data_IF_327987503792
#
_entry.id   IF_327987503792
#
_cell.length_a   1.000
_cell.length_b   1.000
_cell.length_c   1.000
_cell.angle_alpha   90.00
_cell.angle_beta   90.00
_cell.angle_gamma   90.00
#
_symmetry.space_group_name_H-M   'P 1'
#
loop_
_entity.id
_entity.type
_entity.pdbx_description
1 polymer ?
#
# COMPACT_ATOMS: atom_id res chain seq x y z
N UNK A 1 18.95 -0.44 15.55
CA UNK A 1 19.05 1.01 15.02
C UNK A 1 18.34 0.38 14.11
N UNK A 2 18.09 1.93 13.10
CA UNK A 2 17.51 1.40 12.16
C UNK A 2 18.72 1.98 11.01
N UNK A 3 19.38 1.24 9.97
CA UNK A 3 20.26 1.32 9.53
C UNK A 3 19.72 1.82 8.12
N UNK A 4 20.13 3.36 7.31
CA UNK A 4 19.65 3.91 6.18
C UNK A 4 20.77 3.55 5.44
N UNK A 5 20.50 2.42 4.07
CA UNK A 5 20.91 2.09 2.93
C UNK A 5 20.96 3.21 1.97
N UNK A 6 22.08 3.16 1.09
CA UNK A 6 22.34 4.45 0.03
C UNK A 6 21.04 3.84 -0.98
N UNK A 7 20.44 4.01 -1.93
CA UNK A 7 19.17 4.09 -2.90
C UNK A 7 19.84 4.76 -4.11
N UNK A 8 19.64 3.98 -4.90
CA UNK A 8 19.99 4.73 -6.32
C UNK A 8 18.46 5.25 -6.84
N UNK A 9 18.37 6.53 -6.49
CA UNK A 9 17.47 7.03 -6.98
C UNK A 9 16.69 7.07 -8.29
N UNK A 10 17.71 6.83 -10.03
CA UNK A 10 17.04 6.77 -11.02
C UNK A 10 16.37 5.38 -11.36
N UNK A 11 16.17 4.50 -10.46
CA UNK A 11 16.43 2.99 -10.51
C UNK A 11 15.15 2.45 -9.11
N UNK A 12 15.08 3.63 -8.26
CA UNK A 12 14.40 3.41 -7.45
C UNK A 12 12.48 3.53 -7.42
N UNK A 13 11.92 2.72 -7.08
CA UNK A 13 10.64 2.61 -7.01
C UNK A 13 9.93 2.97 -5.35
N UNK A 14 8.95 3.44 -5.12
CA UNK A 14 8.28 3.71 -3.91
C UNK A 14 7.30 2.22 -3.80
N UNK A 15 7.13 1.64 -2.70
CA UNK A 15 6.57 0.41 -2.40
C UNK A 15 5.56 0.55 -0.96
N UNK A 16 4.18 0.88 -1.42
CA UNK A 16 3.41 0.65 -0.25
C UNK A 16 2.40 -0.75 -0.32
N UNK A 17 3.11 -1.01 1.33
CA UNK A 17 2.41 -2.60 1.51
C UNK A 17 1.05 -1.66 2.64
N UNK A 18 -0.17 -2.38 2.06
CA UNK A 18 -1.33 -1.95 2.72
C UNK A 18 -1.60 -3.69 3.32
N UNK A 19 -2.00 -3.65 4.86
CA UNK A 19 -2.04 -4.86 5.30
C UNK A 19 -3.00 -4.83 6.28
N UNK A 20 -4.04 -5.52 5.90
CA UNK A 20 -5.11 -5.47 7.20
C UNK A 20 -4.87 -6.50 8.05
N UNK A 21 -5.02 -6.63 9.50
CA UNK A 21 -4.76 -8.06 10.67
C UNK A 21 -6.33 -7.66 11.13
N UNK A 22 -6.50 -9.00 11.69
CA UNK A 22 -7.38 -9.09 13.05
C UNK A 22 -6.73 -9.57 13.82
N UNK A 23 -6.77 -8.84 15.19
CA UNK A 23 -6.56 -9.34 16.32
C UNK A 23 -7.59 -10.32 17.22
N UNK A 24 -7.48 -11.69 17.64
CA UNK A 24 -8.06 -12.11 18.27
C UNK A 24 -8.51 -11.87 19.61
N UNK A 25 -8.07 -11.00 20.02
CA UNK A 25 -8.13 -9.97 21.75
C UNK A 25 -10.12 -10.13 21.76
N UNK A 26 -10.34 -10.26 23.13
CA UNK A 26 -11.48 -9.74 23.60
C UNK A 26 -12.47 -8.83 22.93
N UNK A 27 -11.40 -7.64 22.49
CA UNK A 27 -12.59 -6.66 21.97
C UNK A 27 -12.45 -6.83 20.68
N UNK A 28 -12.11 -8.07 19.76
CA UNK A 28 -12.58 -7.81 18.66
C UNK A 28 -11.76 -6.82 18.09
N UNK A 29 -10.72 -6.49 17.85
CA UNK A 29 -10.02 -5.30 17.00
C UNK A 29 -9.46 -5.45 16.06
N UNK A 30 -10.02 -4.54 14.85
CA UNK A 30 -9.61 -4.44 14.01
C UNK A 30 -8.60 -3.87 13.51
N UNK A 31 -7.03 -3.83 12.74
CA UNK A 31 -5.91 -3.07 12.65
C UNK A 31 -5.56 -3.10 11.05
N UNK A 32 -5.06 -1.49 11.02
CA UNK A 32 -5.01 -1.60 9.57
C UNK A 32 -3.03 -0.97 9.34
N UNK A 33 -2.84 -1.67 8.98
CA UNK A 33 -1.66 -1.75 8.77
C UNK A 33 -0.43 -1.35 7.27
N UNK A 34 -0.07 0.04 7.21
CA UNK A 34 0.86 0.39 6.68
C UNK A 34 2.26 0.62 6.30
N UNK A 35 3.18 0.05 5.52
CA UNK A 35 4.25 0.16 5.53
C UNK A 35 4.93 1.16 3.82
N UNK A 36 5.42 2.11 4.23
CA UNK A 36 5.95 2.79 3.25
C UNK A 36 7.12 2.87 3.40
N UNK A 37 7.66 1.79 2.01
CA UNK A 37 9.75 1.79 1.42
C UNK A 37 10.02 2.29 -0.09
N UNK A 38 10.89 3.14 -0.11
CA UNK A 38 11.44 3.24 -1.18
C UNK A 38 12.85 2.51 -1.62
N UNK A 39 12.53 2.02 -2.41
CA UNK A 39 13.81 0.69 -2.76
C UNK A 39 14.34 0.48 -4.45
N UNK A 40 15.27 -0.07 -4.58
CA UNK A 40 15.83 -0.50 -5.55
C UNK A 40 15.12 -2.34 -5.84
N UNK A 41 15.00 -2.68 -6.84
CA UNK A 41 14.39 -3.76 -7.20
C UNK A 41 15.82 -4.29 -7.86
N UNK A 42 16.41 -5.78 -7.10
CA UNK A 42 17.44 -6.45 -8.16
C UNK A 42 16.76 -7.91 -8.47
N UNK A 43 17.02 -8.15 -9.44
CA UNK A 43 16.07 -9.52 -9.80
C UNK A 43 17.34 -10.63 -9.40
N UNK A 44 16.86 -11.71 -9.27
CA UNK A 44 17.82 -12.40 -9.13
C UNK A 44 17.68 -13.97 -10.05
N UNK A 45 18.31 -13.52 -11.24
CA UNK A 45 17.74 -14.76 -12.39
C UNK A 45 18.69 -15.91 -11.69
N UNK A 46 17.69 -17.44 -11.71
CA UNK A 46 18.47 -18.42 -11.24
C UNK A 46 18.23 -18.45 -9.66
N UNK A 47 17.23 -19.19 -9.23
CA UNK A 47 17.21 -20.62 -8.23
C UNK A 47 15.80 -21.09 -8.53
N UNK A 48 15.61 -22.42 -9.62
CA UNK A 48 14.49 -22.74 -9.95
C UNK A 48 12.73 -22.15 -9.91
N UNK A 49 12.53 -22.05 -11.16
CA UNK A 49 11.06 -21.63 -11.55
C UNK A 49 9.93 -20.60 -10.74
N UNK A 50 10.72 -19.99 -9.83
CA UNK A 50 9.84 -18.74 -9.23
C UNK A 50 10.43 -17.46 -9.68
N UNK A 51 10.44 -16.41 -10.48
CA UNK A 51 10.26 -15.01 -10.32
C UNK A 51 10.73 -14.46 -8.67
N UNK A 52 11.72 -15.03 -8.25
CA UNK A 52 12.25 -13.95 -6.83
C UNK A 52 13.04 -12.98 -6.96
N UNK A 53 12.74 -11.66 -6.13
CA UNK A 53 13.48 -10.42 -7.04
C UNK A 53 13.90 -10.48 -5.09
N UNK A 54 14.96 -9.10 -4.79
CA UNK A 54 15.63 -8.97 -4.01
C UNK A 54 15.32 -7.58 -3.90
N UNK A 55 14.94 -6.95 -2.67
CA UNK A 55 14.65 -5.57 -2.49
C UNK A 55 15.69 -5.16 -1.47
N UNK A 56 16.22 -4.20 -2.05
CA UNK A 56 17.03 -3.60 -1.30
C UNK A 56 16.37 -2.26 -0.55
N UNK A 57 16.14 -1.97 0.86
CA UNK A 57 15.41 -0.91 0.76
C UNK A 57 15.26 -0.17 1.91
N UNK A 58 14.60 0.81 2.56
CA UNK A 58 14.74 1.87 3.75
C UNK A 58 12.83 2.15 3.83
N UNK A 59 12.70 2.16 5.05
CA UNK A 59 11.30 2.47 5.55
C UNK A 59 11.35 4.03 5.79
N UNK A 60 10.52 4.28 5.16
CA UNK A 60 9.73 5.88 4.72
C UNK A 60 9.30 6.46 5.61
N UNK A 61 8.26 5.18 5.84
CA UNK A 61 6.83 5.56 6.78
C UNK A 61 6.57 4.37 7.58
N UNK A 62 5.84 4.33 8.38
CA UNK A 62 4.96 3.19 8.93
C UNK A 62 4.03 3.75 9.77
N UNK A 63 2.68 3.11 9.72
CA UNK A 63 1.48 3.32 10.69
C UNK A 63 0.65 1.94 10.94
N UNK A 64 -0.01 2.00 11.86
CA UNK A 64 -0.85 1.06 12.31
C UNK A 64 -1.94 2.17 13.18
N UNK A 65 -3.13 1.76 12.26
CA UNK A 65 -4.37 2.38 12.64
C UNK A 65 -5.37 1.05 13.22
N UNK A 66 -5.44 1.25 14.49
CA UNK A 66 -6.62 0.24 15.53
C UNK A 66 -7.88 1.17 15.33
N UNK A 67 -8.75 -0.02 14.98
CA UNK A 67 -10.48 0.75 14.94
C UNK A 67 -11.05 -0.65 16.12
N UNK A 68 -12.11 0.02 16.71
CA UNK A 68 -12.96 -0.64 17.68
C UNK A 68 -14.24 -0.56 17.07
N UNK A 69 -14.43 -0.76 15.78
CA UNK A 69 -15.98 -0.71 15.22
C UNK A 69 -15.81 -1.80 15.16
N UNK A 70 -17.42 -2.27 15.95
CA UNK A 70 -17.88 -3.50 16.11
C UNK A 70 -18.88 -4.05 14.76
N UNK A 71 -19.02 -3.30 13.50
CA UNK A 71 -19.89 -3.79 12.60
C UNK A 71 -19.33 -3.01 11.37
N UNK A 72 -18.59 -2.51 11.14
CA UNK A 72 -18.03 -2.13 9.63
C UNK A 72 -17.25 -3.61 8.74
N UNK A 73 -17.91 -4.08 8.03
CA UNK A 73 -17.93 -5.51 6.95
C UNK A 73 -16.11 -5.19 7.44
N UNK A 74 -15.32 -6.21 6.82
CA UNK A 74 -14.01 -6.75 6.72
C UNK A 74 -13.72 -6.02 5.26
N UNK A 75 -14.73 -5.53 4.30
CA UNK A 75 -14.47 -4.41 2.99
C UNK A 75 -14.07 -3.42 3.68
N UNK A 76 -15.03 -2.62 4.36
CA UNK A 76 -14.80 -1.49 4.67
C UNK A 76 -13.49 -1.06 4.77
N UNK A 77 -12.65 -1.38 5.83
CA UNK A 77 -11.61 -1.53 6.32
C UNK A 77 -10.35 -1.61 5.36
N UNK A 78 -10.87 -2.15 4.24
CA UNK A 78 -10.36 -2.35 3.28
C UNK A 78 -9.95 -1.29 2.17
N UNK A 79 -11.21 -0.76 2.15
CA UNK A 79 -11.45 0.47 1.23
C UNK A 79 -11.10 1.65 1.75
N UNK A 80 -10.94 2.10 3.20
CA UNK A 80 -10.18 2.94 3.92
C UNK A 80 -8.51 2.97 3.82
N UNK A 81 -8.19 1.64 3.92
CA UNK A 81 -6.97 0.98 3.66
C UNK A 81 -6.24 1.99 1.97
N UNK A 82 -6.86 1.67 1.35
CA UNK A 82 -6.47 2.06 0.07
C UNK A 82 -6.49 3.76 -0.33
N UNK A 83 -7.44 4.21 0.23
CA UNK A 83 -7.94 5.75 0.25
C UNK A 83 -6.93 6.59 0.87
N UNK A 84 -6.13 5.70 2.14
CA UNK A 84 -5.50 6.32 3.15
C UNK A 84 -3.88 6.10 1.62
N UNK A 85 -3.74 4.64 1.48
CA UNK A 85 -2.70 4.62 0.75
C UNK A 85 -2.61 5.65 -0.60
N UNK A 86 -3.31 5.81 -0.66
CA UNK A 86 -3.15 6.89 -1.97
C UNK A 86 -3.54 8.06 -1.96
N UNK A 87 -4.26 8.53 -0.90
CA UNK A 87 -3.52 10.10 -0.64
C UNK A 87 -2.27 10.29 -0.08
N UNK A 88 -1.72 8.88 0.60
CA UNK A 88 -0.28 9.48 1.41
C UNK A 88 0.74 9.12 -0.06
N UNK A 89 0.29 8.25 -1.01
CA UNK A 89 1.12 8.08 -2.33
C UNK A 89 1.45 9.42 -3.41
N UNK A 90 0.07 10.35 -2.77
CA UNK A 90 -0.69 11.75 -4.01
C UNK A 90 1.05 12.61 -2.99
N UNK A 91 0.81 12.55 -2.12
CA UNK A 91 1.35 13.52 -1.42
C UNK A 91 3.22 13.32 -1.17
N UNK A 92 3.13 12.07 -1.18
CA UNK A 92 4.95 11.70 -1.60
C UNK A 92 5.28 11.56 -3.06
N UNK A 93 4.32 11.34 -4.19
CA UNK A 93 4.77 11.65 -5.39
C UNK A 93 4.81 13.23 -5.32
N UNK A 94 3.69 14.12 -4.90
CA UNK A 94 4.48 15.25 -5.06
C UNK A 94 6.10 15.76 -4.81
N UNK A 95 5.90 14.96 -3.32
CA UNK A 95 7.20 15.61 -2.75
C UNK A 95 8.56 15.53 -3.52
N UNK A 96 8.81 13.71 -4.01
CA UNK A 96 9.49 12.88 -4.71
C UNK A 96 9.63 13.87 -6.42
N UNK A 97 8.75 14.63 -6.88
CA UNK A 97 8.81 15.31 -8.21
C UNK A 97 9.08 16.35 -8.01
N UNK A 98 9.45 17.23 -7.21
CA UNK A 98 9.94 18.54 -6.38
C UNK A 98 11.40 18.25 -6.58
N UNK A 99 11.79 17.06 -5.80
CA UNK A 99 13.52 16.92 -5.83
C UNK A 99 13.64 15.99 -6.94
N UNK A 100 13.12 15.36 -8.19
CA UNK A 100 13.23 14.49 -9.13
C UNK A 100 13.91 15.20 -9.74
N UNK A 101 12.81 16.45 -10.40
CA UNK A 101 13.21 17.63 -10.77
C UNK A 101 14.10 18.62 -11.03
N UNK A 102 14.78 18.93 -9.52
CA UNK A 102 15.95 19.48 -9.23
C UNK A 102 16.93 18.65 -9.91
N UNK A 103 17.17 17.48 -9.10
CA UNK A 103 18.16 16.49 -9.75
C UNK A 103 18.04 16.02 -11.40
N UNK A 104 17.26 16.68 -12.22
CA UNK A 104 17.04 15.79 -13.31
C UNK A 104 16.91 14.52 -13.25
N UNK A 105 16.11 13.79 -12.43
CA UNK A 105 16.59 12.43 -12.41
C UNK A 105 14.85 12.33 -13.12
N UNK A 106 14.78 10.85 -13.22
CA UNK A 106 13.34 10.46 -13.79
C UNK A 106 12.36 10.15 -12.73
N UNK A 107 11.16 10.40 -12.80
CA UNK A 107 9.81 10.45 -12.04
C UNK A 107 9.85 8.53 -11.25
N UNK A 108 10.29 8.63 -10.11
CA UNK A 108 9.94 7.93 -9.30
C UNK A 108 8.94 6.77 -9.27
N UNK A 109 8.29 5.68 -10.08
CA UNK A 109 7.00 5.36 -10.32
C UNK A 109 6.74 4.85 -8.36
N UNK A 110 5.69 4.53 -8.03
CA UNK A 110 4.74 4.43 -6.59
C UNK A 110 3.95 2.84 -7.31
N UNK A 111 4.14 1.58 -6.64
CA UNK A 111 3.67 0.49 -6.15
C UNK A 111 2.72 0.33 -5.54
N UNK A 112 1.50 0.10 -5.22
CA UNK A 112 0.74 -0.67 -4.12
C UNK A 112 0.13 -1.92 -4.46
N UNK A 113 0.69 -2.29 -3.38
CA UNK A 113 0.50 -3.68 -2.54
C UNK A 113 -0.67 -4.24 -1.87
N UNK A 114 -1.92 -4.88 -2.47
CA UNK A 114 -2.90 -4.95 -1.28
C UNK A 114 -3.20 -6.18 -1.53
N UNK A 115 -3.27 -7.21 -0.37
CA UNK A 115 -3.81 -8.56 -0.43
C UNK A 115 -5.35 -8.88 -0.71
N UNK A 116 -5.96 -7.33 -1.47
CA UNK A 116 -7.40 -7.51 -1.26
C UNK A 116 -7.92 -8.17 -2.20
N UNK A 117 -8.05 -9.25 -2.33
CA UNK A 117 -8.64 -10.47 -3.57
C UNK A 117 -10.55 -9.82 -3.77
N UNK A 118 -10.95 -9.25 -2.80
CA UNK A 118 -12.70 -8.50 -2.97
C UNK A 118 -12.46 -7.21 -3.53
N UNK A 119 -11.50 -6.47 -3.57
CA UNK A 119 -11.26 -5.50 -4.44
C UNK A 119 -10.78 -5.46 -5.98
N UNK A 120 -10.06 -6.70 -5.93
CA UNK A 120 -9.30 -6.94 -7.31
C UNK A 120 -11.06 -7.61 -8.48
N UNK A 121 -11.71 -8.58 -7.32
CA UNK A 121 -12.99 -8.81 -7.60
C UNK A 121 -13.78 -8.06 -7.66
N UNK A 122 -14.52 -7.12 -6.89
CA UNK A 122 -15.43 -5.81 -7.52
C UNK A 122 -15.04 -5.14 -8.63
N UNK A 123 -13.54 -4.53 -8.48
CA UNK A 123 -12.79 -3.67 -9.63
C UNK A 123 -13.19 -4.56 -11.17
N UNK A 124 -12.51 -5.20 -11.09
CA UNK A 124 -12.27 -6.68 -12.17
C UNK A 124 -13.60 -6.97 -12.70
N UNK A 125 -14.34 -7.96 -11.77
CA UNK A 125 -15.41 -8.77 -12.15
C UNK A 125 -17.19 -8.25 -11.36
N UNK A 126 -17.04 -7.22 -11.71
CA UNK A 126 -18.43 -6.76 -11.30
C UNK A 126 -19.31 -7.93 -10.35
N UNK A 127 -18.80 -7.31 -8.94
CA UNK A 127 -19.38 -8.19 -8.63
C UNK A 127 -21.04 -7.59 -8.04
N UNK A 128 -21.39 -7.82 -7.08
CA UNK A 128 -23.42 -8.00 -7.16
C UNK A 128 -23.58 -6.44 -6.58
N UNK A 129 -25.00 -5.94 -7.07
CA UNK A 129 -24.77 -4.45 -6.69
C UNK A 129 -24.64 -4.09 -4.82
N UNK A 130 -24.73 -4.89 -4.27
CA UNK A 130 -24.63 -4.72 -2.53
C UNK A 130 -22.91 -4.29 -2.60
N UNK A 131 -22.17 -4.65 -2.84
CA UNK A 131 -20.74 -4.71 -2.99
C UNK A 131 -20.51 -3.12 -3.37
N UNK A 132 -20.92 -3.12 -4.97
CA UNK A 132 -20.78 -1.70 -5.25
C UNK A 132 -21.76 -0.89 -4.70
N UNK A 133 -22.58 -1.02 -4.16
CA UNK A 133 -23.63 0.16 -3.00
C UNK A 133 -22.63 0.42 -1.76
N UNK A 134 -21.70 -0.44 -1.23
CA UNK A 134 -21.09 -0.14 -0.53
C UNK A 134 -19.84 0.34 -0.74
N UNK A 135 -19.01 0.40 -2.13
CA UNK A 135 -18.24 0.96 -2.60
C UNK A 135 -18.26 2.76 -2.51
N UNK A 136 -19.36 2.36 -3.37
CA UNK A 136 -19.60 3.95 -3.57
C UNK A 136 -20.42 4.52 -2.27
N UNK A 137 -20.90 3.98 -1.12
CA UNK A 137 -21.24 4.79 0.21
C UNK A 137 -19.86 5.11 0.87
N UNK A 138 -19.13 4.42 0.97
CA UNK A 138 -17.27 4.50 1.37
C UNK A 138 -16.90 6.00 0.61
N UNK A 139 -16.46 5.84 -1.04
CA UNK A 139 -16.31 6.91 -1.65
C UNK A 139 -16.98 8.35 -1.12
N UNK A 140 -18.59 7.99 -1.22
CA UNK A 140 -19.20 9.54 -0.73
C UNK A 140 -19.29 9.91 0.66
N UNK A 141 -18.81 9.28 1.87
CA UNK A 141 -18.95 9.37 2.68
C UNK A 141 -17.35 10.28 2.98
N UNK A 142 -16.97 11.10 2.07
CA UNK A 142 -16.06 12.10 2.35
C UNK A 142 -16.30 13.31 2.73
#
# INVERSE_FOLDING_TARGET
>A
SLTFLTINLPSAKIFIFIKRSFTNNVNLTLQLKFIIILANKKLINNIGNRDTFTIRSNVVHFSLTKSKYVTQSMLTLEVYGIVVGVDIRFVLSKALRIITNRLNLPLIPTIIYTNLYLLYKCLVKLSTTKEKRLIINIIALR
#
